data_IF_599854879948
#
_entry.id   IF_599854879948
#
_cell.length_a   1.000
_cell.length_b   1.000
_cell.length_c   1.000
_cell.angle_alpha   90.00
_cell.angle_beta   90.00
_cell.angle_gamma   90.00
#
_symmetry.space_group_name_H-M   'P 1'
#
loop_
_entity.id
_entity.type
_entity.pdbx_description
1 polymer ?
#
# COMPACT_ATOMS: atom_id res chain seq x y z
N UNK A 1 16.25 -3.97 -12.29
CA UNK A 1 14.62 -4.67 -12.84
C UNK A 1 14.00 -3.53 -13.35
N UNK A 2 13.40 -2.90 -12.73
CA UNK A 2 11.81 -2.16 -12.93
C UNK A 2 12.12 -0.84 -13.98
N UNK A 3 13.46 -0.48 -14.41
CA UNK A 3 13.73 0.69 -15.24
C UNK A 3 13.28 -0.32 -16.87
N UNK A 4 13.84 -1.42 -16.57
CA UNK A 4 13.67 -2.14 -17.75
C UNK A 4 12.18 -2.80 -18.03
N UNK A 5 11.59 -2.66 -17.16
CA UNK A 5 10.38 -3.71 -16.88
C UNK A 5 9.72 -2.25 -17.58
N UNK A 6 9.36 -1.13 -16.76
CA UNK A 6 8.32 -0.48 -16.96
C UNK A 6 9.17 0.89 -17.85
N UNK A 7 9.89 0.24 -18.70
CA UNK A 7 10.86 1.41 -19.73
C UNK A 7 11.43 2.79 -19.75
N UNK A 8 11.84 3.38 -21.07
CA UNK A 8 12.56 5.07 -20.58
C UNK A 8 12.43 6.08 -19.67
N UNK A 9 10.58 6.26 -19.54
CA UNK A 9 10.19 6.80 -19.35
C UNK A 9 9.64 6.89 -17.63
N UNK A 10 9.87 6.06 -16.98
CA UNK A 10 9.67 5.40 -15.68
C UNK A 10 10.65 6.33 -14.84
N UNK A 11 10.59 6.38 -13.43
CA UNK A 11 11.13 7.22 -12.56
C UNK A 11 11.17 5.91 -11.32
N UNK A 12 12.07 5.78 -11.00
CA UNK A 12 12.42 4.69 -9.91
C UNK A 12 12.37 5.27 -8.33
N UNK A 13 11.85 5.67 -7.54
CA UNK A 13 12.52 6.29 -6.24
C UNK A 13 12.59 4.67 -5.26
N UNK A 14 13.83 4.82 -4.33
CA UNK A 14 14.10 3.62 -3.99
C UNK A 14 14.42 4.75 -2.13
N UNK A 15 13.93 3.87 -1.14
CA UNK A 15 13.60 4.82 -0.11
C UNK A 15 14.63 4.03 0.89
N UNK A 16 15.76 4.40 0.16
CA UNK A 16 16.86 3.55 1.32
C UNK A 16 18.45 4.69 1.44
N UNK A 17 19.49 4.51 2.07
CA UNK A 17 20.49 5.04 2.51
C UNK A 17 21.26 4.37 1.87
N UNK A 18 22.46 4.92 1.51
CA UNK A 18 24.54 4.79 1.74
C UNK A 18 24.27 4.48 -0.06
N UNK A 19 23.15 5.30 -1.22
CA UNK A 19 23.10 5.09 -2.58
C UNK A 19 22.95 6.34 -3.29
N UNK A 20 23.91 6.98 -4.63
CA UNK A 20 23.68 7.74 -5.18
C UNK A 20 22.70 7.77 -5.95
N UNK A 21 21.88 8.82 -6.84
CA UNK A 21 21.35 8.47 -7.91
C UNK A 21 21.96 8.04 -8.99
N UNK A 22 21.07 7.59 -9.85
CA UNK A 22 21.48 7.20 -11.19
C UNK A 22 20.69 7.11 -12.23
N UNK A 23 20.81 7.31 -13.32
CA UNK A 23 19.67 7.27 -14.40
C UNK A 23 18.36 7.06 -14.34
N UNK A 24 17.46 7.36 -14.16
CA UNK A 24 15.77 6.89 -13.98
C UNK A 24 15.74 6.43 -12.12
N UNK A 25 17.14 6.36 -11.79
CA UNK A 25 16.45 5.84 -10.43
C UNK A 25 17.13 6.93 -9.33
N UNK A 26 16.14 7.28 -8.08
CA UNK A 26 16.34 8.47 -7.41
C UNK A 26 16.55 7.39 -5.91
N UNK A 27 17.10 8.11 -5.30
CA UNK A 27 17.84 7.12 -3.64
C UNK A 27 17.75 8.00 -2.51
N UNK A 28 16.38 8.20 -1.55
CA UNK A 28 16.05 9.20 -0.80
C UNK A 28 15.54 8.43 0.31
N UNK A 29 16.44 9.24 1.40
CA UNK A 29 16.97 8.23 2.48
C UNK A 29 15.61 9.50 4.18
N UNK A 30 15.18 8.75 4.41
CA UNK A 30 13.67 9.05 5.48
C UNK A 30 12.76 8.56 6.27
N UNK A 31 12.18 8.72 7.16
CA UNK A 31 10.79 7.67 7.53
C UNK A 31 9.75 8.49 7.38
N UNK A 32 9.07 7.08 6.03
CA UNK A 32 7.39 7.35 5.95
C UNK A 32 6.35 7.90 6.96
N UNK A 33 6.68 7.67 8.69
CA UNK A 33 5.81 8.07 9.37
C UNK A 33 6.32 9.96 9.63
N UNK A 34 7.17 10.30 8.90
CA UNK A 34 6.95 12.01 8.96
C UNK A 34 6.49 12.23 7.32
N UNK A 35 5.42 13.39 7.93
CA UNK A 35 4.58 14.15 7.39
C UNK A 35 5.22 14.80 6.09
N UNK A 36 6.59 15.40 6.78
CA UNK A 36 7.04 16.48 6.11
C UNK A 36 7.77 15.66 4.79
N UNK A 37 8.58 14.48 4.95
CA UNK A 37 9.22 13.90 3.88
C UNK A 37 8.36 13.08 3.15
N UNK A 38 6.61 12.72 3.58
CA UNK A 38 5.97 12.41 2.47
C UNK A 38 5.45 13.43 1.71
N UNK A 39 5.64 14.91 2.03
CA UNK A 39 5.35 16.30 1.09
C UNK A 39 6.35 15.87 0.02
N UNK A 40 7.79 16.31 0.81
CA UNK A 40 9.11 15.92 0.22
C UNK A 40 9.22 15.29 -0.81
N UNK A 41 8.83 14.44 -0.89
CA UNK A 41 8.88 13.15 -1.63
C UNK A 41 7.71 13.67 -3.26
N UNK A 42 6.12 13.82 -2.73
CA UNK A 42 5.65 14.11 -3.44
C UNK A 42 5.70 15.47 -4.66
N UNK A 43 6.19 16.32 -4.14
CA UNK A 43 6.70 17.43 -4.13
C UNK A 43 8.10 17.13 -5.64
N UNK A 44 8.59 16.30 -4.78
CA UNK A 44 9.97 15.99 -5.93
C UNK A 44 9.81 15.05 -7.16
N UNK A 45 8.98 13.93 -6.49
CA UNK A 45 8.55 13.20 -7.92
C UNK A 45 7.12 13.07 -8.28
N UNK A 46 6.09 13.72 -7.52
CA UNK A 46 4.63 13.63 -7.77
C UNK A 46 3.91 12.08 -7.04
N UNK A 47 2.89 11.64 -7.10
CA UNK A 47 1.75 10.77 -6.14
C UNK A 47 2.86 9.76 -7.20
N UNK A 48 3.08 8.45 -6.67
CA UNK A 48 3.18 6.82 -7.23
C UNK A 48 2.24 6.71 -7.72
N UNK A 49 2.01 6.16 -9.06
CA UNK A 49 1.77 5.27 -9.95
C UNK A 49 1.46 3.89 -9.62
N UNK A 50 2.61 3.48 -8.94
CA UNK A 50 3.41 2.05 -8.10
C UNK A 50 3.82 1.90 -6.85
N UNK A 51 3.33 1.68 -5.93
CA UNK A 51 4.25 1.61 -4.37
C UNK A 51 4.73 -0.25 -4.39
N UNK A 52 5.75 -0.03 -3.78
CA UNK A 52 5.92 -1.95 -3.45
C UNK A 52 6.37 -1.56 -2.55
N UNK A 53 6.36 -2.31 -1.42
CA UNK A 53 6.95 -2.45 -0.12
C UNK A 53 7.40 -3.76 0.16
N UNK A 54 8.89 -3.81 0.12
CA UNK A 54 9.99 -4.65 -0.29
C UNK A 54 10.97 -4.23 1.37
N UNK A 55 10.39 -4.05 2.33
CA UNK A 55 11.43 -3.56 3.42
C UNK A 55 11.93 -4.34 4.36
N UNK A 56 11.01 -4.15 6.01
CA UNK A 56 11.63 -5.21 7.07
C UNK A 56 10.88 -6.28 6.81
N UNK A 57 9.39 -6.23 6.51
CA UNK A 57 8.78 -7.39 6.86
C UNK A 57 8.46 -7.20 8.38
N UNK A 58 8.52 -6.39 9.43
CA UNK A 58 7.82 -6.66 10.09
C UNK A 58 6.40 -5.99 10.04
N UNK A 59 5.38 -6.69 11.19
CA UNK A 59 4.23 -6.29 10.74
C UNK A 59 3.77 -4.86 10.89
N UNK A 60 4.80 -4.19 12.13
CA UNK A 60 4.45 -2.45 12.72
C UNK A 60 4.86 -1.56 11.36
N UNK A 61 6.21 -2.04 10.84
CA UNK A 61 6.71 -1.46 9.53
C UNK A 61 6.05 -1.26 8.71
N UNK A 62 5.37 -2.98 8.26
CA UNK A 62 4.78 -2.57 6.98
C UNK A 62 3.33 -2.37 7.24
N UNK A 63 2.59 -2.54 8.19
CA UNK A 63 1.20 -1.46 8.03
C UNK A 63 1.69 0.01 8.93
N UNK A 64 2.41 0.88 9.23
CA UNK A 64 2.81 1.85 8.88
C UNK A 64 3.05 2.49 7.82
N UNK A 65 3.87 1.90 6.93
CA UNK A 65 4.42 1.93 5.48
C UNK A 65 2.87 2.28 4.52
N UNK A 66 2.38 0.90 4.78
CA UNK A 66 0.85 1.25 3.94
C UNK A 66 -0.21 2.47 4.11
N UNK A 67 -0.32 2.48 5.63
CA UNK A 67 -1.11 3.61 6.14
C UNK A 67 -0.72 4.93 5.96
N UNK A 68 0.43 4.93 5.64
CA UNK A 68 1.24 6.56 5.38
C UNK A 68 1.49 6.54 3.56
N UNK A 69 1.24 5.88 2.95
CA UNK A 69 1.64 5.77 1.82
C UNK A 69 0.09 5.53 1.02
N UNK A 70 -0.44 4.85 1.26
CA UNK A 70 -1.79 4.43 0.88
C UNK A 70 -2.62 5.85 0.14
N UNK A 71 -2.29 6.90 1.30
CA UNK A 71 -3.31 7.97 1.11
C UNK A 71 -2.54 8.82 0.23
N UNK A 72 -1.61 8.72 -0.23
CA UNK A 72 -0.54 9.80 -1.60
C UNK A 72 -0.62 9.12 -3.31
N UNK A 73 -1.01 7.40 -3.10
CA UNK A 73 -0.71 6.90 -4.44
C UNK A 73 -1.91 7.44 -5.30
N UNK A 74 -2.10 7.49 -6.49
CA UNK A 74 -2.44 8.25 -7.62
C UNK A 74 -3.80 6.93 -8.07
N UNK A 75 -4.83 7.37 -8.32
CA UNK A 75 -5.95 7.21 -8.72
C UNK A 75 -5.32 6.08 -10.15
N UNK A 76 -5.77 4.49 -9.79
CA UNK A 76 -5.31 3.91 -11.01
C UNK A 76 -4.34 3.48 -10.62
N UNK A 77 -3.81 3.41 -9.61
CA UNK A 77 -2.29 3.20 -8.91
C UNK A 77 -2.32 1.42 -8.05
N UNK A 78 -1.67 1.45 -7.92
CA UNK A 78 -0.98 -0.41 -7.71
C UNK A 78 -0.17 0.27 -6.23
N UNK A 79 -0.47 -0.58 -5.02
CA UNK A 79 0.49 -0.86 -3.96
C UNK A 79 0.60 -2.38 -3.76
N UNK A 80 1.45 -2.94 -3.71
CA UNK A 80 1.91 -4.11 -3.41
C UNK A 80 2.82 -4.27 -2.33
N UNK A 81 2.77 -5.30 -1.50
CA UNK A 81 3.08 -5.59 -0.30
C UNK A 81 3.92 -7.46 -0.48
N UNK A 82 5.30 -6.98 -0.78
CA UNK A 82 6.23 -8.38 -0.57
C UNK A 82 6.00 -9.26 0.46
N UNK A 83 6.37 -10.56 0.33
CA UNK A 83 6.82 -11.43 1.59
C UNK A 83 5.33 -11.08 3.02
N UNK A 84 4.53 -11.65 2.37
CA UNK A 84 3.63 -11.94 3.28
C UNK A 84 3.49 -13.04 4.25
N UNK A 85 4.23 -14.17 3.84
CA UNK A 85 4.09 -15.42 4.39
C UNK A 85 5.46 -14.67 5.87
N UNK A 86 5.66 -13.78 6.07
CA UNK A 86 6.38 -13.12 6.91
C UNK A 86 5.55 -13.62 8.53
N UNK A 87 3.83 -12.82 8.23
CA UNK A 87 3.14 -13.40 8.85
C UNK A 87 3.10 -14.26 9.84
N UNK A 88 3.53 -15.46 9.18
CA UNK A 88 3.40 -16.99 10.04
C UNK A 88 4.87 -16.87 10.31
N UNK A 89 5.50 -16.23 10.50
CA UNK A 89 7.37 -16.64 10.98
C UNK A 89 7.53 -16.14 12.49
N UNK A 90 7.44 -16.58 13.48
CA UNK A 90 7.99 -16.21 14.86
C UNK A 90 8.93 -15.17 14.76
N UNK A 91 10.50 -15.30 14.21
CA UNK A 91 11.24 -14.18 14.10
C UNK A 91 10.78 -13.08 13.47
N UNK A 92 9.89 -12.93 12.71
CA UNK A 92 8.98 -11.87 12.19
C UNK A 92 7.83 -10.98 13.18
N UNK A 93 7.50 -11.68 14.61
CA UNK A 93 6.53 -11.59 14.94
C UNK A 93 5.35 -11.93 14.69
N UNK A 94 5.45 -12.93 13.72
CA UNK A 94 4.44 -13.38 13.12
C UNK A 94 3.63 -14.62 13.93
N UNK A 95 2.65 -15.17 13.72
CA UNK A 95 1.65 -16.20 14.03
C UNK A 95 0.62 -16.50 13.54
N UNK A 96 0.15 -17.81 13.19
CA UNK A 96 -1.10 -18.29 12.39
C UNK A 96 -2.44 -17.79 13.43
N UNK A 97 -2.91 -17.01 12.26
CA UNK A 97 -4.08 -16.07 12.52
C UNK A 97 -4.02 -15.16 13.75
N UNK A 98 -2.86 -14.39 13.37
CA UNK A 98 -2.32 -13.24 14.48
C UNK A 98 -2.93 -12.26 13.60
N UNK A 99 -4.09 -11.26 14.03
CA UNK A 99 -4.81 -10.20 13.52
C UNK A 99 -3.61 -8.80 13.48
N UNK A 100 -2.74 -8.98 13.99
CA UNK A 100 -1.75 -8.04 14.17
C UNK A 100 -0.41 -8.11 12.95
N UNK A 101 -0.71 -9.13 12.27
CA UNK A 101 0.45 -9.22 11.35
C UNK A 101 0.07 -8.60 10.01
N UNK A 102 0.88 -8.23 8.98
CA UNK A 102 0.29 -8.03 7.22
C UNK A 102 -1.54 -8.58 6.93
N UNK A 103 -1.21 -9.96 7.06
CA UNK A 103 -2.37 -10.47 6.37
C UNK A 103 -3.52 -10.86 7.87
N UNK A 104 -3.36 -10.35 8.58
CA UNK A 104 -4.66 -10.36 9.82
C UNK A 104 -5.18 -8.73 9.41
N UNK A 105 -4.63 -7.91 9.58
CA UNK A 105 -4.69 -6.44 8.84
C UNK A 105 -5.23 -6.39 7.39
N UNK A 106 -4.77 -7.35 6.55
CA UNK A 106 -5.35 -7.37 5.50
C UNK A 106 -6.69 -8.05 5.42
N UNK A 107 -7.51 -8.82 6.42
CA UNK A 107 -8.47 -9.43 6.42
C UNK A 107 -9.60 -8.42 7.10
N UNK A 108 -8.74 -7.59 8.14
CA UNK A 108 -10.15 -6.42 8.20
C UNK A 108 -10.27 -5.46 7.64
N UNK A 109 -9.23 -4.89 6.64
CA UNK A 109 -9.39 -4.12 5.10
C UNK A 109 -10.20 -4.97 4.16
N UNK A 110 -10.82 -5.66 4.40
CA UNK A 110 -11.81 -6.75 3.74
C UNK A 110 -12.91 -5.91 4.00
N UNK A 111 -13.64 -5.75 5.14
CA UNK A 111 -14.63 -5.20 5.48
C UNK A 111 -14.75 -3.63 5.60
N UNK A 112 -13.57 -3.38 5.73
CA UNK A 112 -13.25 -1.91 5.41
C UNK A 112 -13.41 -1.18 3.92
N UNK A 113 -12.93 -2.15 3.01
CA UNK A 113 -13.13 -1.83 1.43
C UNK A 113 -14.89 -2.15 1.29
N UNK A 114 -15.61 -2.81 2.23
CA UNK A 114 -17.34 -2.94 2.02
C UNK A 114 -17.46 -1.66 2.89
N UNK A 115 -17.21 -1.27 3.48
CA UNK A 115 -17.63 -0.04 4.59
C UNK A 115 -18.84 0.46 4.03
N UNK A 116 -19.49 0.98 2.87
CA UNK A 116 -20.73 1.40 2.43
C UNK A 116 -22.14 0.48 2.66
N UNK A 117 -21.69 -0.76 2.65
CA UNK A 117 -22.51 -2.29 2.74
C UNK A 117 -22.87 -2.25 3.85
N UNK A 118 -22.18 -2.12 5.17
CA UNK A 118 -22.09 -2.81 6.48
C UNK A 118 -23.27 -1.98 7.35
N UNK A 119 -24.23 -1.04 6.57
CA UNK A 119 -25.05 -0.45 7.45
C UNK A 119 -24.63 0.66 8.64
N UNK A 120 -23.62 1.27 8.34
CA UNK A 120 -22.81 2.28 9.26
C UNK A 120 -22.26 1.47 10.24
N UNK A 121 -22.24 0.22 10.22
CA UNK A 121 -21.51 -0.75 11.78
C UNK A 121 -20.07 -0.01 10.90
N UNK A 122 -19.14 0.32 9.56
CA UNK A 122 -17.91 0.46 9.64
C UNK A 122 -18.44 1.12 8.53
N UNK A 123 -17.76 2.91 9.36
CA UNK A 123 -18.30 4.28 8.28
C UNK A 123 -17.55 4.04 7.35
N UNK A 124 -18.01 4.58 6.25
CA UNK A 124 -17.01 4.83 4.78
C UNK A 124 -15.93 5.66 5.00
N UNK A 125 -14.95 5.59 4.37
CA UNK A 125 -13.54 6.13 5.05
C UNK A 125 -12.93 6.66 3.08
N UNK A 126 -11.44 6.80 3.36
CA UNK A 126 -10.95 6.86 2.12
C UNK A 126 -10.25 5.91 1.94
N UNK A 127 -10.12 4.46 2.22
CA UNK A 127 -9.71 3.54 1.81
C UNK A 127 -10.64 3.04 0.85
N UNK A 128 -12.27 3.04 1.65
CA UNK A 128 -13.54 2.41 1.08
C UNK A 128 -13.76 3.45 -0.22
N UNK A 129 -13.27 4.24 -0.16
CA UNK A 129 -13.60 5.73 -1.70
C UNK A 129 -12.39 5.04 -2.48
N UNK A 130 -11.17 5.16 -2.21
CA UNK A 130 -10.45 5.04 -3.35
C UNK A 130 -9.62 3.43 -3.56
N UNK A 131 -10.03 2.31 -2.92
CA UNK A 131 -9.47 1.18 -3.20
C UNK A 131 -10.48 0.02 -3.99
N UNK A 132 -10.15 -0.02 -4.89
CA UNK A 132 -11.12 -1.07 -5.87
C UNK A 132 -11.37 -2.26 -5.65
N UNK A 133 -9.99 -2.75 -5.84
CA UNK A 133 -9.86 -4.27 -5.35
C UNK A 133 -8.75 -4.54 -4.78
N UNK A 134 -8.67 -5.96 -4.07
CA UNK A 134 -7.48 -6.35 -2.96
C UNK A 134 -7.42 -7.64 -3.73
N UNK A 135 -5.83 -8.38 -4.26
CA UNK A 135 -5.57 -9.26 -4.67
C UNK A 135 -4.40 -9.59 -3.91
N UNK A 136 -4.67 -11.07 -3.63
CA UNK A 136 -3.88 -12.25 -2.57
C UNK A 136 -3.53 -13.33 -3.78
N UNK A 137 -1.99 -13.54 -3.12
CA UNK A 137 -0.91 -14.66 -3.99
C UNK A 137 -0.03 -14.95 -2.93
N UNK A 138 0.34 -16.01 -3.22
CA UNK A 138 1.15 -16.82 -2.07
C UNK A 138 2.56 -15.75 -2.54
N UNK A 139 2.64 -15.20 -0.88
CA UNK A 139 3.56 -14.35 -0.84
C UNK A 139 4.01 -12.89 -1.11
N UNK A 140 2.01 -12.61 -1.76
CA UNK A 140 1.82 -11.10 -2.28
C UNK A 140 0.69 -11.01 -2.13
N UNK A 141 0.74 -8.93 -1.28
CA UNK A 141 -0.37 -8.72 -1.12
C UNK A 141 -0.78 -7.43 -2.58
N UNK A 142 -1.55 -7.69 -3.58
CA UNK A 142 -1.85 -6.03 -4.09
C UNK A 142 -3.07 -5.07 -3.68
N UNK A 143 -2.69 -3.94 -3.99
CA UNK A 143 -4.32 -2.86 -3.73
C UNK A 143 -4.19 -2.08 -4.80
N UNK A 144 -5.67 -2.36 -5.98
CA UNK A 144 -5.75 -1.20 -6.61
C UNK A 144 -6.43 -0.16 -6.41
N UNK A 145 -6.01 1.03 -6.62
CA UNK A 145 -6.74 2.09 -6.49
C UNK A 145 -7.40 2.62 -7.48
N UNK A 146 -8.46 3.53 -7.64
CA UNK A 146 -9.49 3.78 -8.53
C UNK A 146 -10.79 4.86 -8.37
N UNK A 147 -10.69 5.46 -8.62
CA UNK A 147 -12.44 6.54 -8.89
C UNK A 147 -13.23 5.58 -7.66
N UNK A 148 -13.99 5.67 -6.78
CA UNK A 148 -15.10 5.30 -6.26
C UNK A 148 -16.31 5.55 -7.57
N UNK A 149 -16.66 4.32 -8.01
CA UNK A 149 -18.24 4.81 -9.22
C UNK A 149 -19.41 4.04 -7.85
N UNK A 150 -20.25 4.84 -7.63
CA UNK A 150 -21.33 4.42 -7.07
C UNK A 150 -22.14 3.33 -6.77
N UNK A 151 -21.55 2.49 -5.99
CA UNK A 151 -21.48 0.47 -6.02
C UNK A 151 -23.02 0.35 -5.26
N UNK A 152 -24.05 1.34 -4.83
CA UNK A 152 -24.95 1.11 -4.09
C UNK A 152 -26.23 0.27 -5.16
N UNK A 153 -26.19 -1.09 -5.15
CA UNK A 153 -27.91 -1.16 -5.94
C UNK A 153 -28.41 -0.57 -5.33
N UNK A 154 -29.05 0.32 -6.77
CA UNK A 154 -30.51 0.84 -6.69
C UNK A 154 -31.58 -0.40 -5.79
N UNK A 155 -31.76 -0.41 -4.92
CA UNK A 155 -32.59 -1.20 -4.34
C UNK A 155 -33.19 -0.30 -3.59
N UNK A 156 -34.10 0.29 -4.20
CA UNK A 156 -35.25 0.82 -3.08
C UNK A 156 -36.20 -0.17 -2.77
N UNK A 157 -35.72 0.03 -1.18
CA UNK A 157 -37.14 -1.34 -0.40
C UNK A 157 -37.52 -0.35 0.69
#
# INVERSE_FOLDING_TARGET
MWVRYLGAFSKIVCLTNGYKDQDQIAFRAGNLDNPLFRKQLVIEFGAPDIVIDDGSHLPEDTISSFENLNAIIKNNGLYFIEDTYTSYWENYKGSLGDPGTILGYAKDLIDEMHAHHTGQVIPPNSFSENVQSMHIYDGLLVFEYGRYLDRRSVKNF
#
